data_IF_106953657918
#
_entry.id   IF_106953657918
#
_cell.length_a   1.000
_cell.length_b   1.000
_cell.length_c   1.000
_cell.angle_alpha   90.00
_cell.angle_beta   90.00
_cell.angle_gamma   90.00
#
_symmetry.space_group_name_H-M   'P 1'
#
loop_
_entity.id
_entity.type
_entity.pdbx_description
1 polymer ?
#
# COMPACT_ATOMS: atom_id res chain seq x y z
N UNK A 1 -3.17 21.19 7.76
CA UNK A 1 -2.46 20.46 6.48
C UNK A 1 -2.27 19.31 6.70
N UNK A 2 -2.97 17.78 6.64
CA UNK A 2 -3.10 17.31 7.63
C UNK A 2 -1.80 15.72 8.12
N UNK A 3 -1.75 15.95 9.39
CA UNK A 3 -0.54 15.27 9.86
C UNK A 3 -1.10 13.51 9.39
N UNK A 4 -0.31 13.18 8.28
CA UNK A 4 -0.77 11.70 7.27
C UNK A 4 -1.54 11.52 6.34
N UNK A 5 -1.14 10.74 5.61
CA UNK A 5 -1.77 9.87 4.62
C UNK A 5 -1.99 8.34 4.91
N UNK A 6 -3.24 8.40 4.68
CA UNK A 6 -3.67 6.76 5.00
C UNK A 6 -4.54 6.33 3.66
N UNK A 7 -4.19 6.05 2.48
CA UNK A 7 -5.25 5.88 1.67
C UNK A 7 -5.56 4.85 0.83
N UNK A 8 -6.63 4.47 -0.32
CA UNK A 8 -6.45 3.98 -1.38
C UNK A 8 -6.13 2.36 -0.93
N UNK A 9 -6.88 1.82 0.02
CA UNK A 9 -6.66 0.72 0.54
C UNK A 9 -8.00 -0.21 -0.37
N UNK A 10 -7.00 -1.61 -0.81
CA UNK A 10 -8.02 -2.78 -1.07
C UNK A 10 -7.85 -3.53 -0.32
N UNK A 11 -8.79 -4.84 -0.29
CA UNK A 11 -8.72 -5.98 0.41
C UNK A 11 -8.07 -6.92 -0.59
N UNK A 12 -7.68 -7.82 -0.08
CA UNK A 12 -7.01 -9.34 -0.97
C UNK A 12 -8.18 -10.13 -1.11
N UNK A 13 -8.75 -10.13 -2.17
CA UNK A 13 -9.71 -11.35 -2.46
C UNK A 13 -9.76 -12.61 -1.58
N UNK A 14 -8.59 -12.87 -1.33
CA UNK A 14 -8.54 -14.43 -0.81
C UNK A 14 -8.92 -13.78 0.78
N UNK A 15 -9.32 -12.41 1.51
CA UNK A 15 -9.50 -12.63 2.69
C UNK A 15 -8.48 -12.17 3.65
N UNK A 16 -6.84 -12.24 3.30
CA UNK A 16 -6.04 -12.25 4.06
C UNK A 16 -5.65 -10.86 4.93
N UNK A 17 -5.44 -10.28 3.64
CA UNK A 17 -4.56 -8.64 4.18
C UNK A 17 -5.36 -7.21 3.47
N UNK A 18 -4.89 -5.99 3.74
CA UNK A 18 -5.10 -5.15 3.38
C UNK A 18 -3.63 -4.78 2.59
N UNK A 19 -4.26 -4.44 1.22
CA UNK A 19 -2.91 -3.07 1.29
C UNK A 19 -2.94 -1.75 1.11
N UNK A 20 -2.35 -0.66 1.20
CA UNK A 20 -2.75 0.60 1.56
C UNK A 20 -1.82 1.62 0.99
N UNK A 21 -1.86 2.99 0.99
CA UNK A 21 -0.59 4.11 0.51
C UNK A 21 -0.32 5.00 1.95
N UNK A 22 0.75 5.09 2.07
CA UNK A 22 0.90 5.24 3.27
C UNK A 22 2.11 6.46 3.05
N UNK A 23 2.24 7.69 3.81
CA UNK A 23 3.13 8.74 4.07
C UNK A 23 4.37 8.59 5.26
N UNK A 24 3.65 7.33 6.01
CA UNK A 24 4.25 7.33 7.29
C UNK A 24 5.75 7.61 7.53
N UNK A 25 6.52 7.06 6.49
CA UNK A 25 8.16 6.73 6.53
C UNK A 25 8.58 8.47 5.63
N UNK A 26 7.36 9.52 5.29
CA UNK A 26 7.71 10.28 4.80
C UNK A 26 7.97 10.52 3.22
N UNK A 27 7.83 9.29 2.87
CA UNK A 27 7.40 9.32 1.13
C UNK A 27 6.26 8.15 1.07
N UNK A 28 5.51 8.11 -0.21
CA UNK A 28 3.98 7.57 -0.49
C UNK A 28 4.44 6.31 -1.02
N UNK A 29 4.86 5.43 -0.16
CA UNK A 29 4.52 3.92 -0.16
C UNK A 29 3.52 3.10 -0.18
N UNK A 30 3.66 1.82 -0.32
CA UNK A 30 2.70 0.88 0.04
C UNK A 30 3.00 -0.10 0.91
N UNK A 31 1.96 -0.37 2.10
CA UNK A 31 1.89 -1.08 2.87
C UNK A 31 1.05 -2.31 2.92
N UNK A 32 1.33 -3.54 3.90
CA UNK A 32 0.29 -4.07 3.62
C UNK A 32 0.20 -4.25 5.33
N UNK A 33 -1.23 -5.11 5.96
CA UNK A 33 -1.27 -4.98 7.64
C UNK A 33 -2.65 -6.25 7.07
N UNK A 34 -2.68 -7.35 8.26
CA UNK A 34 -3.88 -8.12 8.61
C UNK A 34 -5.52 -7.50 8.61
N UNK A 35 -6.51 -7.66 8.42
CA UNK A 35 -7.55 -7.45 8.77
C UNK A 35 -7.66 -6.56 10.11
N UNK A 36 -7.38 -6.86 11.16
CA UNK A 36 -7.32 -6.47 11.95
C UNK A 36 -6.39 -4.84 12.75
N UNK A 37 -5.50 -5.13 11.43
CA UNK A 37 -4.88 -3.48 11.68
C UNK A 37 -3.22 -4.18 11.91
N UNK A 38 -3.45 -5.09 12.56
CA UNK A 38 -1.81 -5.97 13.07
C UNK A 38 -0.78 -6.38 12.14
N UNK A 39 0.28 -6.71 11.99
CA UNK A 39 1.58 -7.04 11.23
C UNK A 39 1.24 -5.74 10.00
N UNK A 40 1.95 -4.84 10.13
CA UNK A 40 1.66 -3.51 8.96
C UNK A 40 3.24 -3.86 8.50
N UNK A 41 3.66 -4.32 7.44
CA UNK A 41 4.85 -4.35 6.36
C UNK A 41 4.62 -3.46 5.54
N UNK A 42 6.13 -2.98 4.74
CA UNK A 42 6.12 -2.04 3.90
C UNK A 42 6.53 -2.74 3.17
N UNK A 43 5.81 -2.59 1.80
CA UNK A 43 5.99 -3.31 0.01
C UNK A 43 6.93 -2.80 -0.58
N UNK A 44 7.14 -1.59 -1.14
CA UNK A 44 7.75 -0.57 -1.76
C UNK A 44 8.63 0.49 -0.86
N UNK A 45 9.66 1.12 -1.24
CA UNK A 45 11.06 2.05 -0.52
C UNK A 45 11.96 2.91 -1.70
N UNK A 46 11.46 3.05 -2.96
CA UNK A 46 11.68 3.56 -3.73
C UNK A 46 11.04 4.93 -3.55
N UNK A 47 11.93 6.20 -3.43
CA UNK A 47 11.67 7.21 -3.60
C UNK A 47 10.94 7.67 -5.02
N UNK A 48 9.27 8.88 -4.54
CA UNK A 48 8.37 8.88 -5.51
C UNK A 48 7.02 8.05 -4.61
N UNK A 49 6.35 8.04 -5.84
CA UNK A 49 5.25 7.84 -5.57
C UNK A 49 4.55 6.21 -5.55
N UNK A 50 3.98 5.57 -5.18
CA UNK A 50 3.77 4.80 -5.13
C UNK A 50 2.48 4.08 -4.32
N UNK A 51 0.92 4.24 -5.13
CA UNK A 51 -0.30 3.95 -4.53
C UNK A 51 -1.10 3.44 -5.34
N UNK A 52 -2.04 3.39 -5.16
CA UNK A 52 -3.38 2.52 -5.09
C UNK A 52 -3.20 1.35 -6.05
N UNK A 53 -2.64 0.34 -5.07
CA UNK A 53 -2.57 -1.05 -5.25
C UNK A 53 -3.69 -1.71 -5.51
N UNK A 54 -4.01 -2.78 -6.23
CA UNK A 54 -5.07 -3.64 -6.08
C UNK A 54 -4.82 -4.98 -6.42
N UNK A 55 -5.24 -6.03 -5.46
CA UNK A 55 -4.61 -7.26 -6.47
C UNK A 55 -4.87 -7.98 -7.43
N UNK A 56 -3.98 -9.13 -7.69
CA UNK A 56 -4.53 -10.37 -8.65
C UNK A 56 -6.17 -11.22 -7.89
N UNK A 57 -6.72 -11.67 -8.65
CA UNK A 57 -8.28 -12.38 -8.32
C UNK A 57 -7.66 -13.67 -7.46
N UNK A 58 -6.38 -13.88 -6.98
CA UNK A 58 -5.64 -15.38 -6.15
C UNK A 58 -5.24 -14.60 -5.13
N UNK A 59 -4.71 -13.25 -5.19
CA UNK A 59 -4.37 -12.46 -4.09
C UNK A 59 -3.19 -12.65 -4.38
N UNK A 60 -2.25 -13.23 -4.95
CA UNK A 60 -0.89 -13.71 -5.00
C UNK A 60 0.38 -12.43 -5.90
N UNK A 61 -0.66 -11.46 -6.39
CA UNK A 61 0.22 -10.25 -6.44
C UNK A 61 -0.35 -9.13 -6.47
N UNK A 62 0.11 -8.21 -6.42
CA UNK A 62 -0.31 -6.53 -6.84
C UNK A 62 -0.05 -5.76 -8.09
N UNK A 63 -0.65 -5.33 -8.55
CA UNK A 63 -0.80 -3.89 -9.44
C UNK A 63 -0.90 -2.46 -8.80
N UNK A 64 -0.03 -1.65 -9.31
CA UNK A 64 -0.12 -0.01 -8.17
C UNK A 64 0.45 1.41 -9.58
N UNK A 65 0.05 1.98 -9.14
CA UNK A 65 0.78 3.41 -9.92
C UNK A 65 1.91 3.44 -9.29
N UNK A 66 2.85 3.97 -10.07
CA UNK A 66 4.53 4.80 -9.53
C UNK A 66 4.57 5.90 -10.49
N UNK A 67 5.58 7.13 -10.13
CA UNK A 67 5.64 7.78 -10.10
C UNK A 67 7.38 8.35 -9.30
N UNK A 68 8.37 8.16 -10.01
CA UNK A 68 9.54 7.56 -9.64
C UNK A 68 9.71 9.13 -10.16
N UNK A 69 10.06 10.35 -9.54
CA UNK A 69 10.92 11.26 -9.86
C UNK A 69 12.98 10.89 -10.27
N UNK A 70 13.27 11.22 -11.68
CA UNK A 70 14.19 10.92 -12.07
C UNK A 70 15.67 11.28 -10.49
#
# INVERSE_FOLDING_TARGET
>A
TEDGYDAEATFSPVGDRIVFTSVRNGDLDLYSMNLDGSDVVQLTDRLGYDGGAFYSPDGSKIIWRAHYPE
#
